data_IF_044875738860
#
_entry.id   IF_044875738860
#
_cell.length_a   1.000
_cell.length_b   1.000
_cell.length_c   1.000
_cell.angle_alpha   90.00
_cell.angle_beta   90.00
_cell.angle_gamma   90.00
#
_symmetry.space_group_name_H-M   'P 1'
#
loop_
_entity.id
_entity.type
_entity.pdbx_description
1 polymer ?
#
# COMPACT_ATOMS: atom_id res chain seq x y z
N UNK A 1 -20.23 0.39 -10.71
CA UNK A 1 -18.91 0.55 -11.72
C UNK A 1 -17.70 0.03 -11.43
N UNK A 2 -17.26 -0.74 -9.88
CA UNK A 2 -16.28 -1.49 -10.29
C UNK A 2 -15.81 -2.59 -11.07
N UNK A 3 -16.62 -3.38 -12.13
CA UNK A 3 -16.45 -4.40 -12.66
C UNK A 3 -15.77 -3.59 -14.10
N UNK A 4 -16.29 -2.31 -14.39
CA UNK A 4 -15.73 -2.02 -15.66
C UNK A 4 -13.92 -1.88 -15.70
N UNK A 5 -13.56 -0.73 -14.65
CA UNK A 5 -12.64 -1.12 -14.10
C UNK A 5 -11.50 -1.98 -13.96
N UNK A 6 -11.85 -3.00 -13.33
CA UNK A 6 -11.23 -4.16 -13.19
C UNK A 6 -10.93 -4.99 -14.76
N UNK A 7 -12.02 -4.65 -15.78
CA UNK A 7 -11.58 -5.68 -17.08
C UNK A 7 -10.49 -4.96 -17.47
N UNK A 8 -10.75 -3.26 -17.60
CA UNK A 8 -9.82 -2.40 -18.58
C UNK A 8 -8.46 -3.13 -17.99
N UNK A 9 -8.30 -3.41 -16.22
CA UNK A 9 -6.99 -3.38 -15.93
C UNK A 9 -6.32 -4.92 -16.53
N UNK A 10 -7.15 -6.04 -16.44
CA UNK A 10 -6.86 -7.21 -17.10
C UNK A 10 -6.83 -7.55 -18.23
N UNK A 11 -7.44 -6.44 -19.22
CA UNK A 11 -6.85 -6.61 -20.47
C UNK A 11 -5.47 -5.47 -20.65
N UNK A 12 -5.34 -4.66 -20.25
CA UNK A 12 -3.65 -3.92 -19.85
C UNK A 12 -2.42 -4.82 -19.18
N UNK A 13 -2.93 -5.91 -18.44
CA UNK A 13 -2.12 -6.99 -18.09
C UNK A 13 -2.12 -8.32 -19.20
N UNK A 14 -2.94 -8.12 -19.59
CA UNK A 14 -3.02 -9.70 -20.96
C UNK A 14 -2.28 -9.08 -22.11
N UNK A 15 -2.48 -7.80 -22.05
CA UNK A 15 -1.63 -7.14 -23.46
C UNK A 15 -0.22 -7.36 -22.98
N UNK A 16 0.26 -6.85 -21.86
CA UNK A 16 1.82 -6.93 -21.68
C UNK A 16 2.25 -8.34 -21.46
N UNK A 17 1.71 -9.83 -21.15
CA UNK A 17 1.99 -10.48 -21.18
C UNK A 17 1.76 -11.08 -22.62
N UNK A 18 1.15 -10.80 -23.17
CA UNK A 18 0.77 -11.07 -24.87
C UNK A 18 2.00 -10.49 -25.39
N UNK A 19 2.64 -9.48 -24.87
CA UNK A 19 4.08 -8.78 -25.58
C UNK A 19 4.66 -9.45 -25.62
N UNK A 20 5.16 -9.95 -24.34
CA UNK A 20 6.29 -10.75 -23.75
C UNK A 20 5.91 -11.64 -24.58
N UNK A 21 5.38 -12.83 -24.66
CA UNK A 21 5.41 -14.21 -25.35
C UNK A 21 5.63 -13.69 -26.76
N UNK A 22 4.43 -12.68 -27.53
CA UNK A 22 5.03 -12.94 -29.17
C UNK A 22 6.42 -12.01 -29.66
N UNK A 23 7.08 -11.35 -28.12
CA UNK A 23 8.16 -10.67 -28.45
C UNK A 23 9.03 -11.92 -28.34
N UNK A 24 8.82 -13.19 -27.69
CA UNK A 24 9.53 -14.62 -27.95
C UNK A 24 9.58 -15.12 -29.00
N UNK A 25 8.20 -15.29 -29.45
CA UNK A 25 8.39 -16.48 -30.58
C UNK A 25 8.73 -15.71 -31.97
N UNK A 26 8.76 -14.26 -32.17
CA UNK A 26 9.24 -13.71 -33.08
C UNK A 26 10.49 -13.81 -33.43
N UNK A 27 11.74 -14.22 -32.47
CA UNK A 27 12.70 -14.68 -32.87
C UNK A 27 13.25 -16.00 -33.28
N UNK A 28 12.11 -16.82 -33.25
CA UNK A 28 12.23 -18.70 -33.36
C UNK A 28 12.24 -18.15 -35.19
N UNK A 29 11.42 -17.38 -35.94
CA UNK A 29 11.58 -17.89 -37.17
C UNK A 29 13.48 -16.86 -37.93
N UNK A 30 13.01 -16.17 -37.17
CA UNK A 30 14.82 -15.69 -37.65
C UNK A 30 15.94 -16.86 -36.80
N UNK A 31 15.78 -17.74 -36.83
CA UNK A 31 17.31 -19.02 -36.47
C UNK A 31 16.43 -19.83 -37.78
N UNK A 32 15.36 -19.91 -38.17
CA UNK A 32 15.14 -20.83 -38.99
C UNK A 32 15.75 -20.41 -40.61
N UNK A 33 15.33 -19.04 -40.86
CA UNK A 33 15.63 -18.30 -42.06
C UNK A 33 16.40 -17.23 -42.08
N UNK A 34 17.67 -17.53 -41.67
CA UNK A 34 18.93 -15.97 -41.47
C UNK A 34 18.77 -14.97 -42.73
N UNK A 35 19.00 -15.72 -43.65
CA UNK A 35 19.34 -14.93 -45.10
C UNK A 35 18.61 -14.70 -45.54
N UNK A 36 17.11 -14.86 -45.28
CA UNK A 36 15.81 -14.50 -45.88
C UNK A 36 15.03 -12.90 -45.65
N UNK A 37 15.80 -11.74 -46.66
CA UNK A 37 15.27 -10.39 -46.65
C UNK A 37 13.77 -10.32 -46.24
N UNK A 38 12.89 -11.18 -46.78
CA UNK A 38 11.36 -10.70 -46.75
C UNK A 38 10.77 -10.86 -44.90
N UNK A 39 11.45 -12.53 -44.57
CA UNK A 39 11.23 -12.85 -43.41
C UNK A 39 12.05 -12.06 -42.48
N UNK A 40 13.11 -12.04 -42.71
CA UNK A 40 13.33 -10.03 -41.10
C UNK A 40 12.71 -9.26 -41.72
N UNK A 41 12.36 -8.23 -42.60
CA UNK A 41 11.58 -7.36 -42.57
C UNK A 41 10.05 -7.60 -42.09
N UNK A 42 9.43 -8.91 -42.59
CA UNK A 42 8.05 -9.01 -41.41
C UNK A 42 8.27 -9.62 -40.16
N UNK A 43 9.25 -10.01 -39.50
CA UNK A 43 10.09 -10.08 -37.92
C UNK A 43 9.99 -8.60 -37.73
N UNK A 44 10.65 -8.26 -38.29
CA UNK A 44 10.79 -6.72 -37.80
C UNK A 44 9.46 -5.72 -37.49
N UNK A 45 8.84 -5.65 -38.23
CA UNK A 45 7.42 -5.42 -37.94
C UNK A 45 6.49 -5.84 -36.98
N UNK A 46 6.73 -7.43 -36.99
CA UNK A 46 5.74 -7.89 -35.50
C UNK A 46 6.32 -7.79 -34.86
N UNK A 47 7.74 -7.59 -34.31
CA UNK A 47 8.39 -6.72 -33.19
C UNK A 47 8.14 -5.71 -32.94
N UNK A 48 7.77 -4.38 -33.92
CA UNK A 48 7.56 -2.99 -33.77
C UNK A 48 5.67 -3.04 -33.27
N UNK A 49 5.34 -3.99 -33.11
CA UNK A 49 3.50 -3.73 -33.27
C UNK A 49 3.92 -4.84 -31.65
N UNK A 50 4.74 -5.39 -31.33
CA UNK A 50 4.64 -5.73 -29.86
C UNK A 50 5.28 -4.22 -28.84
N UNK A 51 6.25 -3.72 -29.33
CA UNK A 51 6.17 -2.78 -28.80
C UNK A 51 4.95 -1.64 -28.01
N UNK A 52 4.40 -1.41 -29.29
CA UNK A 52 2.94 -0.67 -29.35
C UNK A 52 2.13 -1.31 -28.45
N UNK A 53 1.91 -2.89 -28.31
CA UNK A 53 0.99 -3.60 -27.57
C UNK A 53 1.29 -3.24 -26.12
N UNK A 54 2.78 -3.69 -26.14
CA UNK A 54 3.38 -2.96 -24.70
C UNK A 54 3.31 -1.84 -23.82
N UNK A 55 2.85 -1.06 -24.94
CA UNK A 55 2.43 0.78 -24.49
C UNK A 55 1.25 1.05 -23.94
N UNK A 56 0.59 0.23 -24.79
CA UNK A 56 -0.79 -0.46 -24.65
C UNK A 56 -1.24 -0.54 -23.43
N UNK A 57 -0.90 -1.83 -23.46
CA UNK A 57 -0.92 -2.43 -22.18
C UNK A 57 -0.38 -1.80 -20.69
N UNK A 58 0.56 -1.36 -21.04
CA UNK A 58 1.10 -0.27 -19.75
C UNK A 58 0.21 0.76 -19.46
N UNK A 59 -0.39 1.50 -20.40
CA UNK A 59 -1.09 2.71 -20.45
C UNK A 59 -2.63 2.19 -19.73
N UNK A 60 -3.06 1.04 -20.21
CA UNK A 60 -4.25 0.94 -19.28
C UNK A 60 -4.18 0.30 -18.17
N UNK A 61 -2.92 -0.88 -17.87
CA UNK A 61 -2.95 -0.94 -16.28
C UNK A 61 -2.51 0.08 -15.46
N UNK A 62 -1.95 0.82 -16.27
CA UNK A 62 -1.46 1.99 -15.51
C UNK A 62 -2.54 3.16 -14.89
N UNK A 63 -3.22 3.44 -15.71
CA UNK A 63 -4.71 4.20 -15.62
C UNK A 63 -5.37 4.02 -14.85
N UNK A 64 -6.06 2.44 -14.41
CA UNK A 64 -6.84 1.83 -13.89
C UNK A 64 -6.13 0.94 -12.90
N UNK A 65 -5.00 0.86 -13.01
CA UNK A 65 -4.23 0.51 -11.26
C UNK A 65 -3.92 1.75 -10.18
N UNK A 66 -3.93 2.65 -11.34
CA UNK A 66 -3.59 3.67 -9.94
C UNK A 66 -4.44 4.35 -9.02
N UNK A 67 -5.47 4.10 -9.82
CA UNK A 67 -7.65 4.41 -9.62
C UNK A 67 -7.89 3.49 -7.94
N UNK A 68 -7.53 1.90 -8.54
CA UNK A 68 -7.79 1.01 -7.49
C UNK A 68 -6.70 0.74 -6.39
N UNK A 69 -5.38 1.39 -6.76
CA UNK A 69 -4.29 2.03 -5.78
C UNK A 69 -4.75 2.88 -4.53
N UNK A 70 -4.70 3.78 -5.24
CA UNK A 70 -5.27 4.63 -4.54
C UNK A 70 -6.67 4.67 -3.69
N UNK A 71 -7.57 4.06 -3.86
CA UNK A 71 -9.04 3.82 -3.71
C UNK A 71 -8.78 2.74 -2.58
N UNK A 72 -7.95 1.89 -2.30
CA UNK A 72 -7.53 0.48 -1.08
C UNK A 72 -6.58 1.35 0.25
N UNK A 73 -5.98 2.56 -0.84
CA UNK A 73 -5.05 3.27 0.21
C UNK A 73 -5.96 4.14 1.18
N UNK A 74 -6.71 4.68 0.31
CA UNK A 74 -7.52 5.16 1.57
C UNK A 74 -8.77 4.53 2.13
N UNK A 75 -8.99 3.18 1.79
CA UNK A 75 -9.69 2.70 2.75
C UNK A 75 -8.53 2.31 4.04
N UNK A 76 -7.83 1.70 3.74
CA UNK A 76 -6.37 1.58 4.41
C UNK A 76 -6.44 2.44 5.27
N UNK A 77 -6.27 3.93 5.18
CA UNK A 77 -6.06 5.19 5.91
C UNK A 77 -7.40 5.24 6.58
N UNK A 78 -8.61 5.38 6.15
CA UNK A 78 -9.52 5.29 7.08
C UNK A 78 -9.75 4.46 7.99
N UNK A 79 -9.82 3.04 7.84
CA UNK A 79 -9.91 1.80 8.83
C UNK A 79 -8.93 2.04 9.85
N UNK A 80 -7.26 2.68 9.96
CA UNK A 80 -6.53 2.71 10.70
C UNK A 80 -6.85 4.09 11.53
N UNK A 81 -7.04 5.20 10.55
CA UNK A 81 -7.61 6.26 11.37
C UNK A 81 -8.79 5.91 12.23
N UNK A 82 -9.64 5.74 12.28
CA UNK A 82 -11.23 5.10 12.79
C UNK A 82 -10.30 4.23 14.00
N UNK A 83 -9.66 3.35 13.71
CA UNK A 83 -9.25 2.20 14.91
C UNK A 83 -8.78 3.31 16.11
N UNK A 84 -7.60 4.15 15.63
CA UNK A 84 -6.43 4.97 16.12
C UNK A 84 -7.66 5.95 16.74
N UNK A 85 -8.79 6.91 16.35
CA UNK A 85 -9.78 7.31 16.62
C UNK A 85 -10.61 6.74 17.94
N UNK A 86 -10.72 5.67 18.01
CA UNK A 86 -11.54 4.83 18.91
C UNK A 86 -10.35 3.99 19.54
N UNK A 87 -9.79 3.45 19.90
CA UNK A 87 -9.03 3.33 20.67
C UNK A 87 -8.23 4.28 21.81
N UNK A 88 -7.89 6.07 20.87
CA UNK A 88 -7.33 7.04 21.69
C UNK A 88 -8.38 7.33 22.36
N UNK A 89 -10.14 7.47 21.87
CA UNK A 89 -11.04 8.06 22.81
C UNK A 89 -10.87 6.94 24.06
N UNK A 90 -11.06 5.97 24.13
CA UNK A 90 -11.01 4.69 25.08
C UNK A 90 -9.72 4.89 25.91
N UNK A 91 -8.44 4.77 25.43
CA UNK A 91 -7.82 5.50 26.06
C UNK A 91 -7.67 6.52 27.49
N UNK A 92 -8.01 7.95 26.57
CA UNK A 92 -8.34 9.14 26.81
C UNK A 92 -9.04 9.39 28.06
N UNK A 93 -10.51 8.40 27.81
CA UNK A 93 -11.29 8.39 28.79
C UNK A 93 -11.00 7.75 30.14
N UNK A 94 -10.38 6.49 29.49
CA UNK A 94 -9.64 5.51 30.73
C UNK A 94 -8.34 6.94 31.62
N UNK A 95 -7.80 7.37 31.21
CA UNK A 95 -6.78 8.54 31.74
C UNK A 95 -7.69 9.50 32.56
N UNK A 96 -8.40 10.16 32.20
CA UNK A 96 -9.53 10.43 32.74
C UNK A 96 -10.10 10.65 34.21
N UNK A 97 -10.73 9.19 34.03
CA UNK A 97 -11.16 8.81 35.08
C UNK A 97 -10.40 8.29 36.14
N UNK A 98 -8.92 8.25 35.83
CA UNK A 98 -7.50 7.90 36.81
C UNK A 98 -7.82 9.41 37.58
N UNK A 99 -7.16 10.49 36.91
CA UNK A 99 -7.13 11.54 37.09
C UNK A 99 -8.27 12.08 38.14
N UNK A 100 -9.62 11.71 38.02
CA UNK A 100 -10.56 12.56 38.35
C UNK A 100 -10.87 11.62 39.72
N UNK A 101 -10.23 10.03 39.71
CA UNK A 101 -10.34 9.54 41.56
C UNK A 101 -9.40 9.92 41.90
N UNK A 102 -8.03 10.32 41.14
CA UNK A 102 -6.94 10.60 42.00
C UNK A 102 -6.94 12.22 42.62
N UNK A 103 -7.79 12.90 42.16
CA UNK A 103 -7.74 14.44 42.19
C UNK A 103 -8.58 14.26 43.53
N UNK A 104 -9.93 13.33 43.75
CA UNK A 104 -10.76 13.24 44.54
C UNK A 104 -10.04 11.86 46.08
N UNK A 105 -9.05 11.81 45.97
CA UNK A 105 -8.63 10.83 47.05
C UNK A 105 -7.98 12.05 48.03
N UNK A 106 -7.99 11.98 49.22
CA UNK A 106 -7.64 12.83 50.03
C UNK A 106 -6.52 12.58 50.26
N UNK A 107 -5.52 13.94 50.03
CA UNK A 107 -3.93 13.85 49.84
C UNK A 107 -3.37 13.51 51.16
N UNK A 108 -3.75 12.71 51.81
CA UNK A 108 -3.52 12.22 53.53
C UNK A 108 -2.20 10.99 53.58
N UNK A 109 -1.97 10.59 51.87
CA UNK A 109 -0.96 9.79 51.95
C UNK A 109 0.66 10.50 51.62
N UNK A 110 0.51 12.04 51.02
CA UNK A 110 1.67 12.72 50.56
C UNK A 110 2.25 13.14 51.99
N UNK A 111 1.33 13.69 52.56
CA UNK A 111 2.03 14.10 54.44
C UNK A 111 2.86 13.02 54.88
N UNK A 112 2.35 11.87 55.15
CA UNK A 112 3.01 11.38 55.68
C UNK A 112 4.37 10.53 55.15
N UNK A 113 4.28 10.64 53.63
CA UNK A 113 5.66 10.45 52.88
C UNK A 113 6.70 11.31 53.38
N UNK A 114 6.08 12.70 53.73
CA UNK A 114 7.36 13.84 54.07
C UNK A 114 7.72 13.84 55.40
N UNK A 115 6.73 13.09 56.57
CA UNK A 115 7.16 13.24 57.73
C UNK A 115 7.80 12.20 58.01
N UNK A 116 7.61 11.14 56.84
CA UNK A 116 8.71 9.73 57.33
C UNK A 116 10.18 9.94 56.70
N UNK A 117 10.28 10.79 56.07
CA UNK A 117 11.24 11.41 55.30
C UNK A 117 12.29 12.55 56.35
N UNK A 118 11.42 13.12 56.83
CA UNK A 118 11.74 14.46 57.52
C UNK A 118 12.56 13.64 58.99
N UNK A 119 11.77 12.53 60.06
CA UNK A 119 12.11 11.67 60.82
C UNK A 119 13.37 11.30 60.17
N UNK A 120 13.42 10.40 58.99
CA UNK A 120 14.85 9.43 58.86
C UNK A 120 16.18 10.96 58.72
N UNK A 121 15.90 12.29 58.37
CA UNK A 121 16.94 12.60 58.41
C UNK A 121 17.37 13.67 59.64
N UNK A 122 16.65 13.34 60.83
CA UNK A 122 16.93 13.13 62.11
C UNK A 122 17.93 12.35 62.85
N UNK A 123 17.71 11.23 61.98
CA UNK A 123 18.58 10.14 62.75
C UNK A 123 20.18 10.07 62.27
N UNK A 124 20.36 10.78 61.57
CA UNK A 124 21.79 11.15 61.05
C UNK A 124 22.51 12.56 61.61
#
# INVERSE_FOLDING_TARGET
MESKHQKLFIIGITLIIASFILGKLVFIPLLFKPSDTFWRAMVLIAYGITWIMLFLGIWFAGREGYCMVIEKYREHQRKTLHAVKYHGARAARKTYHMVKRTAKLPVKGISKGKEMVKRRMKTI
#
